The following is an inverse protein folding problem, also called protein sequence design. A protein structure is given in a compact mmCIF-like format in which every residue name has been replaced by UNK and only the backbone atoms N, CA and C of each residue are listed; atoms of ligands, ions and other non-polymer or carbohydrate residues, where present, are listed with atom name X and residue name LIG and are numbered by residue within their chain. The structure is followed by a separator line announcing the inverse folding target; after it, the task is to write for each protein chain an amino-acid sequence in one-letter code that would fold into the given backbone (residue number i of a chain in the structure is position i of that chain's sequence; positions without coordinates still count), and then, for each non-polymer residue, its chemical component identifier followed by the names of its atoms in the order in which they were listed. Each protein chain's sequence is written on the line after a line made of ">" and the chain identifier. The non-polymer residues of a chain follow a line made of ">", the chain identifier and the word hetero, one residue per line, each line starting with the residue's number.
data_IF_002823249177
#
_entry.id   IF_002823249177
#
_cell.length_a   1.000
_cell.length_b   1.000
_cell.length_c   1.000
_cell.angle_alpha   90.00
_cell.angle_beta   90.00
_cell.angle_gamma   90.00
#
_symmetry.space_group_name_H-M   'P 1'
#
loop_
_entity.id
_entity.type
_entity.pdbx_description
1 polymer ?
#
# COMPACT_ATOMS: atom_id res chain seq x y z
N UNK A 1 -40.01 0.86 32.00
CA UNK A 1 -39.02 1.29 32.74
C UNK A 1 -37.16 1.13 32.52
N UNK A 2 -36.26 1.62 31.56
CA UNK A 2 -35.25 0.34 31.24
C UNK A 2 -34.08 1.27 32.07
N UNK A 3 -33.60 0.02 32.83
CA UNK A 3 -32.76 1.09 34.01
C UNK A 3 -31.08 1.64 32.86
N UNK A 4 -30.48 2.04 34.18
CA UNK A 4 -29.13 2.23 33.60
C UNK A 4 -28.25 0.97 32.98
N UNK A 5 -28.46 -0.05 33.44
CA UNK A 5 -27.88 -0.91 32.99
C UNK A 5 -28.32 -1.63 31.51
N UNK A 6 -29.59 -1.03 30.86
CA UNK A 6 -30.26 -1.44 29.27
C UNK A 6 -28.94 -0.24 28.60
N UNK A 7 -28.75 0.63 29.38
CA UNK A 7 -28.13 1.66 28.47
C UNK A 7 -26.65 1.67 28.35
N UNK A 8 -25.95 0.73 29.07
CA UNK A 8 -24.88 0.14 28.53
C UNK A 8 -24.63 -1.29 27.75
N UNK A 9 -25.47 -1.86 27.84
CA UNK A 9 -25.78 -2.64 26.97
C UNK A 9 -25.80 -2.88 25.23
N UNK A 10 -26.58 -2.02 25.21
CA UNK A 10 -27.04 -1.32 24.04
C UNK A 10 -25.79 -0.56 23.56
N UNK A 11 -25.09 0.18 23.87
CA UNK A 11 -23.78 0.49 23.19
C UNK A 11 -22.64 -0.93 23.14
N UNK A 12 -22.92 -1.88 23.86
CA UNK A 12 -22.31 -3.30 23.62
C UNK A 12 -22.58 -4.37 22.45
N UNK A 13 -24.33 -3.97 21.85
CA UNK A 13 -24.96 -4.81 21.49
C UNK A 13 -24.29 -4.11 20.03
N UNK A 14 -24.26 -2.69 19.97
CA UNK A 14 -24.25 -1.93 18.35
C UNK A 14 -22.39 -2.35 17.99
N UNK A 15 -21.56 -2.09 19.44
CA UNK A 15 -20.34 -2.44 18.74
C UNK A 15 -19.61 -3.81 18.42
N UNK A 16 -20.31 -4.53 19.32
CA UNK A 16 -19.56 -6.17 19.10
C UNK A 16 -21.01 -6.74 18.18
N UNK A 17 -22.34 -6.43 17.91
CA UNK A 17 -22.87 -7.42 16.83
C UNK A 17 -22.37 -7.44 15.83
N UNK A 18 -22.10 -6.24 15.34
CA UNK A 18 -21.72 -6.78 13.81
C UNK A 18 -20.04 -7.96 13.40
N UNK A 19 -19.48 -8.31 14.37
CA UNK A 19 -18.65 -8.30 14.38
C UNK A 19 -18.44 -9.95 15.12
N UNK A 20 -19.46 -10.07 16.05
CA UNK A 20 -20.04 -11.30 16.49
C UNK A 20 -20.97 -12.17 15.68
N UNK A 21 -21.13 -11.38 14.17
CA UNK A 21 -22.70 -11.61 13.48
C UNK A 21 -21.42 -12.56 12.23
N UNK A 22 -20.01 -11.56 11.85
CA UNK A 22 -19.35 -11.95 11.04
C UNK A 22 -18.45 -12.99 11.55
N UNK A 23 -17.96 -13.36 12.88
CA UNK A 23 -17.43 -14.50 13.51
C UNK A 23 -18.00 -15.84 13.08
N UNK A 24 -19.63 -15.57 13.50
CA UNK A 24 -20.63 -16.94 13.08
C UNK A 24 -20.71 -17.43 11.60
N UNK A 25 -20.78 -15.95 11.16
CA UNK A 25 -20.80 -16.48 9.75
C UNK A 25 -19.64 -16.90 8.77
N UNK A 26 -18.62 -17.33 9.44
CA UNK A 26 -17.46 -18.20 9.39
C UNK A 26 -17.87 -19.26 9.25
N UNK A 27 -18.88 -20.15 10.13
CA UNK A 27 -19.08 -21.39 10.29
C UNK A 27 -20.70 -21.55 9.79
N UNK A 28 -21.75 -21.00 9.59
CA UNK A 28 -23.13 -20.61 9.36
C UNK A 28 -23.01 -19.59 7.89
N UNK A 29 -24.61 -20.44 7.37
CA UNK A 29 -25.58 -19.19 6.75
C UNK A 29 -25.90 -17.80 6.62
N UNK A 30 -25.67 -16.82 6.11
CA UNK A 30 -25.53 -15.63 6.79
C UNK A 30 -27.39 -15.27 7.67
N UNK A 31 -28.07 -15.89 7.21
CA UNK A 31 -29.59 -15.93 8.01
C UNK A 31 -29.68 -17.00 9.26
N UNK A 32 -28.82 -18.23 9.53
CA UNK A 32 -28.67 -18.82 10.71
C UNK A 32 -27.33 -17.82 11.29
N UNK A 33 -26.39 -16.95 10.71
CA UNK A 33 -25.43 -16.25 11.29
C UNK A 33 -26.28 -14.90 12.11
N UNK A 34 -27.10 -14.86 11.68
CA UNK A 34 -27.69 -13.46 12.46
C UNK A 34 -28.85 -14.07 13.66
N UNK A 35 -29.29 -14.80 13.05
CA UNK A 35 -30.18 -15.28 14.82
C UNK A 35 -28.84 -15.92 15.47
N UNK A 36 -28.50 -16.54 15.46
CA UNK A 36 -27.10 -17.34 16.68
C UNK A 36 -27.00 -15.67 17.30
N UNK A 37 -26.40 -14.73 16.38
CA UNK A 37 -25.78 -13.54 16.83
C UNK A 37 -26.90 -12.76 17.97
N UNK A 38 -28.16 -12.99 17.95
CA UNK A 38 -29.44 -12.61 18.19
C UNK A 38 -28.96 -13.43 19.94
N UNK A 39 -28.91 -14.32 19.71
CA UNK A 39 -29.26 -15.23 20.67
C UNK A 39 -27.97 -15.31 22.03
N UNK A 40 -26.71 -15.37 20.86
CA UNK A 40 -25.52 -14.84 21.68
C UNK A 40 -25.92 -13.43 22.91
N UNK A 41 -26.07 -12.67 22.19
CA UNK A 41 -26.46 -11.65 22.61
C UNK A 41 -27.51 -11.40 23.58
N UNK A 42 -28.35 -12.52 23.68
CA UNK A 42 -29.46 -12.43 24.41
C UNK A 42 -29.02 -13.35 25.92
N UNK A 43 -27.90 -14.14 25.59
CA UNK A 43 -27.18 -15.02 26.73
C UNK A 43 -26.28 -14.15 27.15
N UNK A 44 -25.23 -13.25 26.61
CA UNK A 44 -24.09 -12.37 27.27
C UNK A 44 -25.18 -11.48 27.98
N UNK A 45 -26.51 -11.20 27.99
CA UNK A 45 -27.31 -10.20 28.85
C UNK A 45 -27.18 -10.83 30.13
N UNK A 46 -27.76 -12.00 29.95
CA UNK A 46 -28.10 -13.18 31.15
C UNK A 46 -27.06 -13.04 31.98
N UNK A 47 -25.83 -13.20 31.43
CA UNK A 47 -24.80 -13.84 32.36
C UNK A 47 -23.46 -12.79 32.45
N UNK A 48 -24.00 -11.29 32.13
CA UNK A 48 -23.19 -10.31 32.47
C UNK A 48 -22.50 -10.19 33.55
N UNK A 49 -22.99 -10.37 34.67
CA UNK A 49 -22.45 -10.62 35.87
C UNK A 49 -21.60 -11.28 36.01
N UNK A 50 -21.12 -12.38 35.37
CA UNK A 50 -20.30 -13.76 35.22
C UNK A 50 -18.95 -13.21 34.35
N UNK A 51 -18.98 -12.34 34.03
CA UNK A 51 -17.66 -12.09 33.12
C UNK A 51 -17.01 -10.97 34.06
N UNK A 52 -15.55 -11.54 34.28
CA UNK A 52 -14.73 -11.53 35.53
C UNK A 52 -13.47 -10.78 34.53
N UNK A 53 -13.58 -10.07 33.46
CA UNK A 53 -12.18 -9.55 33.16
C UNK A 53 -11.39 -10.14 32.40
N UNK A 54 -11.32 -11.37 32.48
CA UNK A 54 -9.87 -12.44 32.52
C UNK A 54 -9.41 -12.52 31.26
N UNK A 55 -10.50 -11.99 29.93
CA UNK A 55 -10.07 -11.98 28.52
C UNK A 55 -10.81 -10.89 27.88
N UNK A 56 -10.90 -10.43 26.87
CA UNK A 56 -10.86 -9.27 26.16
C UNK A 56 -12.83 -9.57 26.21
N UNK A 57 -13.46 -8.78 26.29
CA UNK A 57 -15.06 -8.79 26.40
C UNK A 57 -15.54 -9.11 24.87
N UNK A 58 -14.71 -9.33 23.82
CA UNK A 58 -15.19 -9.70 22.20
C UNK A 58 -14.79 -11.39 22.30
N UNK A 59 -13.49 -11.58 23.14
CA UNK A 59 -13.11 -12.94 23.09
C UNK A 59 -14.36 -14.09 24.13
N UNK A 60 -15.12 -13.31 25.18
CA UNK A 60 -16.19 -13.78 25.95
C UNK A 60 -17.09 -14.22 25.00
N UNK A 61 -17.92 -12.95 24.56
CA UNK A 61 -18.90 -12.84 23.77
C UNK A 61 -18.45 -14.27 22.93
N UNK A 62 -17.42 -13.89 22.07
CA UNK A 62 -17.10 -15.24 20.94
C UNK A 62 -17.31 -16.52 21.40
N UNK A 63 -16.62 -17.05 22.57
CA UNK A 63 -16.76 -18.14 23.45
C UNK A 63 -18.66 -18.43 23.64
N UNK A 64 -19.31 -17.56 23.68
CA UNK A 64 -20.91 -17.76 23.95
C UNK A 64 -21.20 -18.19 22.39
N UNK A 65 -21.21 -17.37 21.25
CA UNK A 65 -21.65 -17.39 20.22
C UNK A 65 -21.23 -18.90 19.35
N UNK A 66 -19.81 -19.50 19.57
CA UNK A 66 -19.30 -20.25 19.21
C UNK A 66 -20.23 -21.66 20.11
N UNK A 67 -20.38 -21.92 21.82
CA UNK A 67 -21.18 -22.64 22.41
C UNK A 67 -22.65 -22.67 21.57
N UNK A 68 -23.20 -21.83 21.21
CA UNK A 68 -24.59 -21.34 20.74
C UNK A 68 -24.57 -21.99 19.34
N UNK A 69 -23.65 -21.74 18.18
CA UNK A 69 -23.36 -22.27 17.07
C UNK A 69 -23.73 -23.82 17.02
N UNK A 70 -22.23 -24.51 18.54
CA UNK A 70 -21.96 -25.68 18.65
C UNK A 70 -23.66 -26.62 19.07
N UNK A 71 -24.30 -25.83 19.67
CA UNK A 71 -25.55 -26.32 19.99
C UNK A 71 -26.24 -26.43 19.37
N UNK A 72 -26.66 -25.48 18.01
CA UNK A 72 -27.24 -24.95 16.81
C UNK A 72 -27.40 -26.40 16.35
N UNK A 73 -26.16 -26.85 15.90
CA UNK A 73 -25.86 -27.83 14.96
C UNK A 73 -26.15 -29.31 15.78
N UNK A 74 -25.99 -29.35 17.08
CA UNK A 74 -26.32 -30.86 17.74
C UNK A 74 -27.97 -30.60 17.74
N UNK A 75 -28.55 -29.68 17.34
CA UNK A 75 -29.96 -29.64 17.53
C UNK A 75 -30.30 -30.17 16.41
N UNK A 76 -29.82 -29.41 15.06
CA UNK A 76 -30.17 -29.82 13.53
C UNK A 76 -29.40 -31.39 13.31
N UNK A 77 -28.49 -32.30 14.09
CA UNK A 77 -28.34 -33.05 13.62
C UNK A 77 -29.24 -34.61 14.53
N UNK A 78 -29.82 -33.96 15.64
CA UNK A 78 -30.66 -34.82 16.17
C UNK A 78 -31.61 -35.13 15.38
N UNK A 79 -32.56 -33.94 14.80
CA UNK A 79 -33.93 -34.18 14.08
C UNK A 79 -33.22 -34.36 12.64
N UNK A 80 -32.39 -35.09 11.98
CA UNK A 80 -32.11 -35.99 10.93
C UNK A 80 -31.29 -37.49 10.90
N UNK A 81 -32.81 -38.04 10.64
CA UNK A 81 -32.21 -39.96 10.54
C UNK A 81 -31.48 -40.11 9.68
N UNK A 82 -30.05 -40.03 9.85
CA UNK A 82 -28.97 -40.11 8.81
C UNK A 82 -27.64 -40.62 9.25
N UNK A 83 -27.20 -41.33 9.52
CA UNK A 83 -25.45 -41.34 9.99
C UNK A 83 -24.58 -40.58 9.16
N UNK A 84 -24.31 -39.98 8.89
CA UNK A 84 -23.25 -38.81 8.41
C UNK A 84 -22.26 -38.55 8.95
N UNK A 85 -21.03 -39.22 8.52
CA UNK A 85 -20.00 -38.37 9.12
C UNK A 85 -19.24 -36.73 9.47
N UNK A 86 -18.72 -37.26 10.92
CA UNK A 86 -18.16 -35.43 11.27
C UNK A 86 -16.94 -35.08 10.40
N UNK A 87 -16.37 -35.26 9.52
CA UNK A 87 -15.89 -35.20 9.18
C UNK A 87 -15.72 -34.05 7.26
N UNK A 88 -17.42 -33.17 7.54
CA UNK A 88 -17.97 -32.69 6.73
C UNK A 88 -18.23 -31.00 7.18
N UNK A 89 -17.37 -31.67 8.05
CA UNK A 89 -17.16 -30.09 9.22
C UNK A 89 -16.42 -28.84 8.42
N UNK A 90 -15.62 -29.63 7.37
CA UNK A 90 -14.11 -28.81 7.35
C UNK A 90 -14.81 -28.03 5.75
N UNK A 91 -15.53 -28.06 5.17
CA UNK A 91 -15.87 -27.44 3.35
C UNK A 91 -17.44 -27.13 3.75
N UNK A 92 -17.60 -25.95 4.16
CA UNK A 92 -18.45 -24.81 3.66
C UNK A 92 -18.27 -23.56 3.93
N UNK A 93 -17.98 -22.40 3.02
CA UNK A 93 -18.81 -21.04 2.68
C UNK A 93 -17.44 -20.21 3.49
N UNK A 94 -16.31 -20.09 3.08
CA UNK A 94 -15.29 -18.53 2.93
C UNK A 94 -16.25 -17.28 2.17
N UNK A 95 -17.16 -16.78 2.63
CA UNK A 95 -17.49 -15.61 1.68
C UNK A 95 -16.43 -14.42 1.80
N UNK A 96 -16.01 -14.54 0.81
CA UNK A 96 -14.64 -13.34 0.71
C UNK A 96 -15.25 -12.57 0.12
N UNK A 97 -16.11 -11.43 1.03
CA UNK A 97 -16.41 -9.75 0.35
C UNK A 97 -15.40 -9.31 0.37
N UNK A 98 -14.11 -9.35 -0.14
CA UNK A 98 -12.85 -8.47 0.32
C UNK A 98 -12.24 -7.61 -1.28
N UNK A 99 -13.70 -8.26 -2.29
CA UNK A 99 -13.02 -6.85 -3.20
C UNK A 99 -14.42 -7.07 -4.22
N UNK A 100 -14.78 -5.53 -5.04
CA UNK A 100 -15.73 -6.15 -5.90
C UNK A 100 -15.39 -6.65 -7.28
N UNK A 101 -14.53 -7.26 -7.59
CA UNK A 101 -13.73 -8.19 -8.64
C UNK A 101 -14.02 -9.56 -8.35
N UNK A 102 -15.31 -9.94 -8.86
CA UNK A 102 -15.16 -11.36 -9.06
C UNK A 102 -14.04 -12.66 -9.07
N UNK A 103 -13.02 -12.03 -9.92
CA UNK A 103 -11.70 -12.91 -10.67
C UNK A 103 -10.83 -12.91 -9.01
N UNK A 104 -10.57 -11.96 -8.82
CA UNK A 104 -9.50 -11.88 -7.84
C UNK A 104 -10.66 -12.42 -6.55
N UNK A 105 -12.10 -12.26 -6.41
CA UNK A 105 -12.68 -13.22 -5.08
C UNK A 105 -12.44 -14.89 -5.23
N UNK A 106 -12.26 -15.22 -6.91
CA UNK A 106 -12.21 -16.61 -6.91
C UNK A 106 -10.69 -17.05 -6.38
N UNK A 107 -9.44 -16.22 -7.26
CA UNK A 107 -8.18 -16.90 -7.00
C UNK A 107 -7.77 -16.72 -5.74
N UNK A 108 -8.24 -15.90 -4.35
CA UNK A 108 -7.92 -15.43 -3.26
C UNK A 108 -9.17 -16.66 -2.81
N UNK A 109 -10.54 -17.48 -3.05
CA UNK A 109 -10.74 -18.60 -2.58
C UNK A 109 -10.32 -19.45 -2.57
N UNK A 110 -9.69 -19.72 -3.83
CA UNK A 110 -8.93 -20.83 -4.72
C UNK A 110 -7.37 -20.90 -3.31
N UNK A 111 -6.93 -19.86 -3.61
CA UNK A 111 -5.55 -19.89 -2.80
C UNK A 111 -5.70 -20.28 -0.74
N UNK A 112 -6.48 -19.83 -0.19
CA UNK A 112 -7.09 -19.94 0.85
C UNK A 112 -7.60 -21.44 0.68
N UNK A 113 -7.84 -22.35 0.32
CA UNK A 113 -8.24 -24.03 0.32
C UNK A 113 -6.75 -24.48 0.82
N UNK A 114 -5.48 -23.84 -0.33
CA UNK A 114 -4.11 -24.43 0.23
C UNK A 114 -3.29 -24.22 1.42
N UNK A 115 -3.83 -23.51 2.63
CA UNK A 115 -3.33 -23.63 3.54
C UNK A 115 -3.84 -24.25 4.87
N UNK A 116 -3.33 -24.30 5.77
CA UNK A 116 -4.03 -25.36 6.85
C UNK A 116 -4.99 -24.93 7.37
N UNK A 117 -5.91 -25.41 7.95
CA UNK A 117 -7.31 -24.66 8.21
C UNK A 117 -6.74 -23.67 9.55
N UNK A 118 -6.01 -23.96 10.64
CA UNK A 118 -5.63 -22.92 11.54
C UNK A 118 -4.95 -21.73 11.07
N UNK A 119 -4.32 -21.65 9.95
CA UNK A 119 -3.88 -20.51 8.98
C UNK A 119 -5.29 -19.52 8.62
N UNK A 120 -5.72 -20.28 7.96
CA UNK A 120 -6.95 -19.69 7.61
C UNK A 120 -8.06 -19.34 8.84
N UNK A 121 -8.16 -19.75 9.43
CA UNK A 121 -8.47 -19.30 11.30
C UNK A 121 -7.79 -17.99 11.69
N UNK A 122 -6.58 -17.89 11.51
CA UNK A 122 -6.05 -16.86 11.79
C UNK A 122 -6.32 -15.63 11.43
N UNK A 123 -6.28 -16.09 9.66
CA UNK A 123 -6.89 -14.89 8.47
C UNK A 123 -8.06 -14.20 8.66
N UNK A 124 -9.02 -15.80 8.50
CA UNK A 124 -10.47 -15.01 8.91
C UNK A 124 -10.54 -13.98 10.11
N UNK A 125 -9.89 -14.71 11.00
CA UNK A 125 -10.22 -14.09 12.67
C UNK A 125 -9.73 -12.34 12.14
N UNK A 126 -8.34 -12.53 11.80
CA UNK A 126 -8.25 -11.28 11.40
C UNK A 126 -8.36 -10.07 11.05
N UNK A 127 -9.01 -10.49 9.39
CA UNK A 127 -9.06 -9.56 8.53
C UNK A 127 -10.63 -9.87 8.51
N UNK A 128 -11.40 -10.66 8.69
CA UNK A 128 -13.04 -10.85 8.13
C UNK A 128 -13.80 -10.27 9.65
N UNK A 129 -12.99 -10.99 10.67
CA UNK A 129 -13.70 -10.45 11.77
C UNK A 129 -12.95 -9.28 12.85
N UNK A 130 -12.36 -9.25 12.72
CA UNK A 130 -11.25 -8.05 12.98
C UNK A 130 -11.01 -7.98 14.60
N UNK A 131 -10.75 -9.22 14.86
CA UNK A 131 -9.90 -9.68 15.78
C UNK A 131 -8.68 -9.11 16.07
N UNK A 132 -7.84 -8.73 16.93
CA UNK A 132 -6.54 -8.43 17.51
C UNK A 132 -6.20 -9.55 17.48
N UNK A 133 -4.89 -9.44 17.02
CA UNK A 133 -3.48 -10.66 17.22
C UNK A 133 -3.90 -11.55 19.01
N UNK A 134 -3.71 -10.65 19.45
CA UNK A 134 -3.94 -11.19 20.90
C UNK A 134 -5.76 -11.91 21.31
N UNK A 135 -6.70 -11.21 20.82
CA UNK A 135 -8.02 -11.99 20.83
C UNK A 135 -7.54 -13.14 20.08
N UNK A 136 -7.14 -13.10 18.55
CA UNK A 136 -7.28 -14.41 17.90
C UNK A 136 -6.54 -15.32 18.22
N UNK A 137 -5.41 -15.07 19.31
CA UNK A 137 -4.56 -15.77 20.06
C UNK A 137 -4.96 -16.61 21.65
N UNK A 138 -6.12 -16.12 21.95
CA UNK A 138 -7.14 -16.34 23.00
C UNK A 138 -7.73 -17.40 22.60
N UNK A 139 -8.57 -17.13 21.43
CA UNK A 139 -9.66 -17.84 20.30
C UNK A 139 -9.05 -18.89 20.42
N UNK A 140 -7.70 -19.20 19.71
CA UNK A 140 -7.14 -20.44 19.07
C UNK A 140 -6.51 -20.96 20.15
N UNK A 141 -6.51 -21.03 21.50
CA UNK A 141 -5.70 -21.49 22.09
C UNK A 141 -4.08 -20.86 22.05
N UNK A 142 -3.92 -20.58 21.38
CA UNK A 142 -2.36 -20.34 21.13
C UNK A 142 -1.78 -19.06 21.90
N UNK A 143 0.18 -18.77 21.83
CA UNK A 143 0.52 -17.91 21.96
C UNK A 143 0.30 -16.23 20.96
N UNK A 144 0.45 -15.07 21.21
CA UNK A 144 0.23 -13.98 20.04
C UNK A 144 1.29 -14.05 19.10
N UNK A 145 2.64 -14.11 20.14
CA UNK A 145 3.48 -14.69 18.88
C UNK A 145 3.98 -15.73 17.81
N UNK A 146 2.76 -17.16 18.35
CA UNK A 146 3.15 -17.81 17.04
C UNK A 146 2.01 -17.62 16.34
N UNK A 147 0.28 -17.40 16.84
CA UNK A 147 -0.20 -16.30 15.74
C UNK A 147 0.01 -15.08 14.75
N UNK A 148 1.31 -14.36 14.91
CA UNK A 148 1.82 -13.77 14.24
C UNK A 148 2.27 -13.80 13.32
N UNK A 149 3.42 -14.90 13.66
CA UNK A 149 4.23 -15.80 13.00
C UNK A 149 3.59 -16.59 11.76
N UNK A 150 2.31 -17.27 12.58
CA UNK A 150 1.79 -18.24 11.41
C UNK A 150 0.87 -17.25 9.96
N UNK A 151 0.39 -16.04 11.13
CA UNK A 151 -0.31 -14.98 9.80
C UNK A 151 0.43 -14.48 9.16
N UNK A 152 2.22 -13.92 9.52
CA UNK A 152 3.22 -13.81 8.20
C UNK A 152 3.17 -15.21 7.26
N UNK A 153 3.40 -15.91 7.62
CA UNK A 153 3.85 -17.32 7.02
C UNK A 153 2.59 -17.69 5.95
N UNK A 154 1.49 -17.25 6.27
CA UNK A 154 0.04 -17.76 5.99
C UNK A 154 -0.32 -16.83 5.01
N UNK A 155 0.43 -15.31 4.92
CA UNK A 155 -0.27 -14.58 3.96
C UNK A 155 1.17 -14.48 3.08
N UNK A 156 2.51 -14.95 3.55
CA UNK A 156 3.58 -15.25 2.46
C UNK A 156 3.06 -16.19 1.31
N UNK A 157 2.49 -17.27 2.21
CA UNK A 157 2.16 -18.92 1.58
C UNK A 157 0.75 -18.48 0.46
N UNK A 158 0.35 -17.67 0.83
CA UNK A 158 -1.63 -17.24 0.03
C UNK A 158 -0.95 -16.08 -1.26
N UNK A 159 0.19 -15.03 -0.99
CA UNK A 159 1.13 -14.54 -1.93
C UNK A 159 1.81 -15.21 -2.98
N UNK A 160 2.59 -16.08 -2.70
CA UNK A 160 3.11 -17.10 -3.33
C UNK A 160 1.78 -17.95 -4.46
N UNK A 161 1.13 -18.43 -3.70
CA UNK A 161 0.09 -19.34 -4.63
C UNK A 161 -1.07 -18.56 -5.74
N UNK A 162 -0.66 -17.21 -5.34
CA UNK A 162 -1.87 -16.60 -6.07
C UNK A 162 -0.50 -15.98 -7.05
N UNK A 163 0.42 -16.53 -6.94
CA UNK A 163 1.41 -16.09 -7.84
C UNK A 163 1.71 -17.56 -9.16
N UNK A 164 1.70 -18.65 -8.42
CA UNK A 164 2.05 -19.58 -9.27
C UNK A 164 0.92 -19.94 -10.18
N UNK A 165 -0.53 -18.91 -10.61
CA UNK A 165 -0.95 -18.57 -11.86
C UNK A 165 -0.44 -18.70 -13.10
N UNK A 166 0.61 -17.69 -12.97
CA UNK A 166 1.87 -17.14 -13.96
C UNK A 166 2.79 -17.62 -14.22
N UNK A 167 2.99 -18.92 -13.68
CA UNK A 167 4.56 -19.04 -14.11
C UNK A 167 5.67 -18.95 -15.43
N UNK A 168 6.54 -18.07 -14.94
CA UNK A 168 7.88 -17.54 -15.09
C UNK A 168 8.62 -16.86 -14.45
N UNK A 169 9.13 -17.45 -13.06
CA UNK A 169 9.91 -16.66 -12.55
C UNK A 169 10.32 -15.56 -12.22
N UNK A 170 9.56 -15.09 -11.51
CA UNK A 170 9.27 -13.85 -10.69
C UNK A 170 9.87 -13.70 -9.74
N UNK A 171 11.20 -12.83 -9.78
CA UNK A 171 12.05 -11.59 -8.84
C UNK A 171 10.97 -11.41 -8.24
N UNK A 172 10.85 -11.15 -6.70
CA UNK A 172 10.19 -10.03 -5.85
C UNK A 172 10.77 -8.89 -6.02
N UNK A 173 9.71 -7.93 -6.35
CA UNK A 173 10.25 -6.24 -6.20
C UNK A 173 11.20 -5.93 -5.62
N UNK A 174 11.45 -6.66 -4.60
CA UNK A 174 12.38 -6.30 -3.83
C UNK A 174 13.94 -6.90 -4.11
N UNK A 175 13.47 -8.27 -4.74
CA UNK A 175 14.88 -8.89 -4.86
C UNK A 175 15.38 -8.27 -6.09
N UNK A 176 14.44 -7.13 -6.98
CA UNK A 176 14.69 -6.22 -8.14
C UNK A 176 15.45 -5.45 -7.98
N UNK A 177 15.66 -5.25 -6.72
CA UNK A 177 16.41 -3.93 -5.68
C UNK A 177 17.38 -4.39 -4.41
N UNK A 178 18.75 -4.23 -5.44
CA UNK A 178 20.04 -4.76 -4.20
C UNK A 178 20.34 -3.26 -3.53
N UNK A 179 20.94 -2.78 -2.22
CA UNK A 179 21.39 -2.14 -1.56
C UNK A 179 22.40 -2.01 -0.57
N UNK A 180 23.76 -1.50 -1.27
CA UNK A 180 24.45 -1.65 -0.86
C UNK A 180 25.29 -0.26 -0.20
N UNK A 181 25.74 -0.76 1.07
CA UNK A 181 26.22 0.35 2.27
C UNK A 181 27.91 0.37 1.34
N UNK A 182 28.31 1.35 1.16
CA UNK A 182 29.50 1.80 0.72
C UNK A 182 30.46 2.53 1.65
N UNK A 183 30.47 1.90 3.11
CA UNK A 183 31.61 2.60 3.90
C UNK A 183 32.69 1.97 3.78
N UNK A 184 33.41 2.98 3.78
CA UNK A 184 35.19 3.34 3.53
C UNK A 184 35.75 2.07 4.75
N UNK A 185 35.95 0.87 4.45
CA UNK A 185 36.64 -0.31 5.49
C UNK A 185 36.43 -0.03 6.92
N UNK A 186 35.60 0.77 7.66
CA UNK A 186 35.20 0.20 9.21
C UNK A 186 34.55 -1.09 9.00
N UNK A 187 34.18 -2.05 9.73
CA UNK A 187 33.53 -3.05 9.88
C UNK A 187 32.62 -2.34 11.05
N UNK A 188 31.29 -2.53 10.09
CA UNK A 188 30.34 -2.08 10.70
C UNK A 188 29.81 -2.94 11.89
N UNK A 189 29.35 -2.40 13.34
CA UNK A 189 29.44 -2.74 14.54
C UNK A 189 27.46 -3.77 14.30
N UNK A 190 27.62 -4.57 14.82
CA UNK A 190 26.11 -5.08 14.91
C UNK A 190 25.26 -4.09 15.18
N UNK A 191 25.25 -2.98 15.52
CA UNK A 191 23.93 -1.76 16.18
C UNK A 191 23.85 -1.01 15.16
N UNK A 192 24.86 -1.11 14.11
CA UNK A 192 24.40 -0.16 13.67
C UNK A 192 23.73 -0.09 11.79
N UNK A 193 23.58 -1.47 12.37
CA UNK A 193 22.67 -2.07 11.03
C UNK A 193 20.79 -1.41 11.28
N UNK A 194 20.70 -0.42 11.99
CA UNK A 194 19.70 -0.25 12.39
C UNK A 194 18.71 0.92 11.39
N UNK A 195 19.31 1.89 10.77
CA UNK A 195 19.20 2.76 9.36
C UNK A 195 18.98 1.59 8.26
N UNK A 196 19.69 1.12 7.68
CA UNK A 196 19.64 0.19 6.21
C UNK A 196 17.67 -0.01 6.43
N UNK A 197 17.34 -0.63 7.70
CA UNK A 197 16.14 -1.21 7.59
C UNK A 197 15.01 -0.23 7.42
N UNK A 198 15.26 0.69 7.90
CA UNK A 198 14.57 1.85 7.75
C UNK A 198 14.09 2.18 6.03
N UNK A 199 15.62 3.07 5.72
CA UNK A 199 15.52 3.24 4.40
C UNK A 199 14.90 2.11 3.35
N UNK A 200 15.26 0.95 3.89
CA UNK A 200 14.56 -0.60 2.58
C UNK A 200 13.14 -0.66 3.37
N UNK A 201 12.55 -0.35 4.10
CA UNK A 201 11.11 -0.55 4.74
C UNK A 201 10.31 0.91 3.71
N UNK A 202 10.71 2.10 3.63
CA UNK A 202 10.19 3.02 3.13
C UNK A 202 10.33 3.17 1.98
N UNK A 203 11.56 2.88 1.25
CA UNK A 203 11.92 2.21 -0.34
C UNK A 203 10.94 1.27 -0.83
N UNK A 204 11.01 -0.08 0.23
CA UNK A 204 10.24 -1.27 -0.43
C UNK A 204 8.33 -0.72 -0.65
N UNK A 205 7.82 0.26 0.68
CA UNK A 205 6.72 0.58 0.40
C UNK A 205 6.28 1.23 -0.72
N UNK A 206 7.12 1.96 -1.12
CA UNK A 206 7.31 3.11 -2.48
C UNK A 206 7.05 2.27 -3.66
N UNK A 207 8.11 1.61 -3.86
CA UNK A 207 8.71 0.79 -5.01
C UNK A 207 7.08 0.27 -5.15
N UNK A 208 6.94 -1.07 -4.57
CA UNK A 208 5.78 -1.52 -4.49
C UNK A 208 4.53 -1.08 -5.40
N UNK A 209 3.98 0.17 -4.83
CA UNK A 209 3.35 0.96 -4.65
C UNK A 209 3.02 1.39 -6.26
N UNK A 210 4.62 2.39 -7.12
CA UNK A 210 4.64 2.57 -8.08
C UNK A 210 4.93 1.56 -9.00
N UNK A 211 5.76 0.54 -8.71
CA UNK A 211 5.48 -0.53 -9.70
C UNK A 211 4.09 -1.02 -10.12
N UNK A 212 3.21 -0.90 -9.04
CA UNK A 212 1.98 -1.46 -9.23
C UNK A 212 0.99 -0.64 -9.96
N UNK A 213 1.36 0.83 -9.51
CA UNK A 213 0.71 2.19 -10.51
C UNK A 213 0.95 2.24 -11.80
N UNK A 214 2.14 1.92 -12.31
CA UNK A 214 2.43 1.85 -13.90
C UNK A 214 2.77 0.62 -14.39
N UNK A 215 1.74 -0.30 -13.48
CA UNK A 215 1.79 -1.92 -13.86
C UNK A 215 3.19 -2.59 -14.66
N UNK A 216 4.00 -2.07 -14.16
CA UNK A 216 5.21 -2.21 -14.88
C UNK A 216 6.66 -2.93 -13.45
N UNK A 217 7.03 -4.22 -14.26
CA UNK A 217 8.19 -4.74 -13.16
C UNK A 217 8.92 -4.27 -13.69
N UNK A 218 10.25 -3.92 -12.64
CA UNK A 218 11.97 -3.99 -13.31
C UNK A 218 12.39 -4.76 -14.43
N UNK A 219 12.73 -4.46 -15.47
CA UNK A 219 13.29 -5.12 -16.28
C UNK A 219 14.78 -5.48 -16.03
N UNK A 220 15.89 -5.29 -15.04
CA UNK A 220 16.75 -5.16 -14.81
C UNK A 220 16.52 -5.02 -13.44
N UNK A 221 17.60 -5.66 -12.77
CA UNK A 221 18.12 -5.48 -11.30
C UNK A 221 18.36 -3.79 -11.33
N UNK A 222 18.12 -2.95 -10.14
CA UNK A 222 18.68 -1.95 -9.45
C UNK A 222 19.59 -1.99 -8.60
N UNK A 223 20.25 -1.37 -8.56
CA UNK A 223 21.44 -0.79 -7.60
C UNK A 223 21.24 0.13 -6.64
N UNK A 224 20.97 0.45 -5.19
CA UNK A 224 20.99 1.47 -4.18
C UNK A 224 22.35 1.59 -3.60
N UNK A 225 23.61 2.11 -4.26
CA UNK A 225 24.39 2.65 -3.44
C UNK A 225 24.15 3.74 -2.30
N UNK A 226 24.42 3.55 -1.02
CA UNK A 226 24.65 4.59 0.28
C UNK A 226 25.84 4.97 0.25
N UNK A 227 26.40 6.04 0.58
CA UNK A 227 27.45 6.34 0.84
C UNK A 227 27.28 7.09 2.18
N UNK A 228 28.99 7.05 3.08
CA UNK A 228 28.52 7.61 4.80
C UNK A 228 27.70 8.48 5.09
N UNK A 229 28.47 9.73 4.03
CA UNK A 229 27.90 11.64 3.96
C UNK A 229 28.06 11.86 2.53
N UNK A 230 27.63 12.69 2.50
CA UNK A 230 27.81 13.83 1.28
C UNK A 230 28.91 14.22 0.38
N UNK A 231 29.99 14.23 1.31
CA UNK A 231 31.80 14.35 0.62
C UNK A 231 32.14 13.05 0.20
N UNK A 232 31.75 11.52 0.72
CA UNK A 232 32.14 10.42 0.17
C UNK A 232 30.88 10.29 -0.74
N UNK A 233 30.14 10.89 -1.11
CA UNK A 233 28.78 10.39 -2.17
C UNK A 233 29.78 11.33 -3.45
N UNK A 234 30.19 13.09 -3.34
CA UNK A 234 30.63 13.42 -3.98
C UNK A 234 32.20 12.83 -4.80
N UNK A 235 33.02 12.54 -3.99
CA UNK A 235 34.28 12.08 -4.47
C UNK A 235 33.55 10.49 -5.19
N UNK A 236 32.57 9.73 -4.92
CA UNK A 236 32.39 8.68 -5.88
C UNK A 236 31.84 8.86 -6.99
N UNK A 237 30.76 9.71 -7.06
CA UNK A 237 30.48 10.49 -8.39
C UNK A 237 31.75 11.80 -9.40
N UNK A 238 32.61 11.43 -8.75
CA UNK A 238 33.58 12.17 -9.79
C UNK A 238 33.08 13.83 -9.63
N UNK A 239 32.70 14.41 -8.41
CA UNK A 239 32.08 15.66 -8.59
C UNK A 239 32.63 16.15 -7.04
N UNK A 240 33.73 16.38 -6.54
CA UNK A 240 34.20 16.43 -5.46
C UNK A 240 33.77 18.30 -4.89
N UNK A 241 33.61 18.81 -5.44
CA UNK A 241 33.05 20.00 -5.13
C UNK A 241 31.79 20.78 -5.46
N UNK A 242 30.44 19.59 -5.57
CA UNK A 242 29.25 19.72 -5.88
C UNK A 242 28.39 20.54 -4.87
N UNK A 243 27.86 21.08 -5.02
CA UNK A 243 27.06 21.71 -4.50
C UNK A 243 26.35 20.77 -3.25
N UNK A 244 26.05 21.56 -1.94
CA UNK A 244 25.63 20.28 -0.93
C UNK A 244 24.08 20.10 -0.98
N UNK A 245 23.25 20.64 -1.99
CA UNK A 245 21.85 20.34 -2.85
C UNK A 245 22.19 18.43 -3.69
N UNK A 246 23.13 18.95 -3.88
CA UNK A 246 23.59 17.25 -4.75
C UNK A 246 23.65 16.18 -3.89
N UNK A 247 22.86 15.30 -3.47
CA UNK A 247 22.78 14.37 -2.59
C UNK A 247 22.59 12.70 -3.60
N UNK A 248 21.76 13.22 -4.62
CA UNK A 248 21.78 11.90 -5.12
C UNK A 248 21.73 11.87 -6.88
N UNK A 249 21.85 10.76 -7.40
CA UNK A 249 22.39 10.41 -8.97
C UNK A 249 21.57 9.42 -9.61
N UNK A 250 21.45 9.08 -10.97
CA UNK A 250 20.95 7.50 -11.51
C UNK A 250 22.31 7.64 -12.49
N UNK A 251 22.87 6.15 -12.53
CA UNK A 251 23.69 5.91 -13.29
C UNK A 251 23.16 4.76 -13.93
N UNK A 252 22.97 4.47 -14.86
CA UNK A 252 22.44 3.16 -15.61
C UNK A 252 21.19 2.31 -14.52
N UNK A 253 21.83 1.41 -14.41
CA UNK A 253 20.46 0.81 -12.98
C UNK A 253 21.39 0.58 -11.53
N UNK A 254 22.03 2.02 -11.77
CA UNK A 254 22.79 2.84 -9.97
C UNK A 254 21.90 3.76 -9.46
N UNK A 255 20.97 3.99 -8.81
CA UNK A 255 20.96 5.02 -7.84
C UNK A 255 21.99 5.07 -6.81
N UNK A 256 22.93 6.29 -6.96
CA UNK A 256 24.16 6.68 -5.56
C UNK A 256 23.10 7.90 -5.06
N UNK A 257 23.58 8.14 -3.90
CA UNK A 257 22.47 8.70 -2.63
C UNK A 257 23.92 8.81 -1.50
N UNK A 258 23.50 9.94 -0.91
CA UNK A 258 24.27 10.18 0.47
C UNK A 258 23.29 9.70 1.64
N UNK A 259 23.96 9.24 2.58
CA UNK A 259 22.92 8.30 3.48
C UNK A 259 22.05 9.65 4.31
N UNK A 260 20.78 8.92 4.53
CA UNK A 260 19.93 9.43 4.90
C UNK A 260 20.23 10.06 6.73
N UNK A 261 21.07 9.22 7.15
CA UNK A 261 21.50 9.66 8.74
C UNK A 261 22.37 10.84 8.73
N UNK A 262 23.36 10.87 7.41
CA UNK A 262 24.46 12.04 7.31
C UNK A 262 24.11 12.90 6.10
N UNK A 263 23.02 13.63 5.89
CA UNK A 263 22.35 14.13 4.46
C UNK A 263 22.77 15.79 4.58
N UNK A 264 23.75 16.06 5.37
CA UNK A 264 24.95 16.89 5.00
C UNK A 264 23.87 18.61 5.56
N UNK A 265 23.81 19.91 4.82
CA UNK A 265 23.27 21.06 5.61
C UNK A 265 22.20 21.49 5.16
N UNK A 266 22.16 20.54 3.57
CA UNK A 266 20.93 21.43 2.81
C UNK A 266 19.53 20.26 2.87
N UNK A 267 19.98 19.21 3.72
CA UNK A 267 18.74 17.85 3.82
C UNK A 267 18.69 17.32 5.22
N UNK A 268 17.10 16.62 5.35
CA UNK A 268 17.17 16.49 6.09
C UNK A 268 17.34 14.68 5.78
N UNK A 269 17.26 13.53 7.19
CA UNK A 269 16.36 12.12 6.83
C UNK A 269 15.19 12.39 5.79
N UNK A 270 13.97 13.29 6.10
CA UNK A 270 12.82 12.73 5.13
C UNK A 270 13.39 13.09 3.84
N UNK A 271 14.00 14.37 3.67
CA UNK A 271 14.50 14.73 2.23
C UNK A 271 14.69 13.83 1.27
N UNK A 272 15.86 12.98 1.87
CA UNK A 272 16.88 11.89 1.38
C UNK A 272 15.98 11.08 1.13
N UNK A 273 15.19 10.22 2.00
CA UNK A 273 14.13 9.39 1.17
C UNK A 273 13.17 9.68 0.21
N UNK A 274 12.71 10.71 0.27
CA UNK A 274 11.72 11.47 -0.93
C UNK A 274 12.33 11.59 -2.36
N UNK A 275 13.61 12.02 -1.86
CA UNK A 275 14.49 11.79 -3.56
C UNK A 275 15.22 11.00 -3.59
N UNK A 276 15.39 9.76 -2.87
CA UNK A 276 15.53 8.22 -3.08
C UNK A 276 14.02 8.03 -4.07
N UNK A 277 13.22 8.55 -3.78
CA UNK A 277 11.72 7.72 -4.19
C UNK A 277 11.39 8.79 -5.64
N UNK A 278 11.87 9.72 -5.53
CA UNK A 278 11.92 10.08 -6.95
C UNK A 278 12.71 9.98 -8.13
N UNK A 279 14.38 9.68 -7.55
CA UNK A 279 15.42 8.93 -8.64
C UNK A 279 14.59 7.67 -8.91
N UNK A 280 13.90 6.97 -7.98
CA UNK A 280 13.63 5.82 -8.25
C UNK A 280 12.07 5.64 -9.57
N UNK A 281 11.00 6.49 -8.86
CA UNK A 281 10.11 6.78 -10.05
C UNK A 281 10.60 6.94 -11.48
N UNK A 282 11.72 7.92 -11.78
CA UNK A 282 12.45 8.21 -12.76
C UNK A 282 12.72 7.40 -13.28
N UNK A 283 13.76 6.78 -12.69
CA UNK A 283 14.22 5.18 -13.26
C UNK A 283 13.38 4.06 -13.83
N UNK A 284 12.48 3.91 -13.41
CA UNK A 284 11.20 3.29 -13.73
C UNK A 284 10.72 3.22 -15.10
N UNK A 285 10.36 4.45 -15.07
CA UNK A 285 9.88 5.35 -15.96
C UNK A 285 10.75 5.66 -17.07
N UNK A 286 12.03 5.50 -17.35
CA UNK A 286 13.07 5.26 -18.64
C UNK A 286 13.02 3.56 -18.28
N UNK A 287 12.88 2.73 -17.89
CA UNK A 287 13.13 1.64 -17.63
C UNK A 287 11.80 1.07 -18.73
N UNK A 288 10.67 1.38 -18.36
CA UNK A 288 8.82 1.41 -19.40
C UNK A 288 9.63 1.47 -20.76
N UNK A 289 10.21 3.07 -20.58
CA UNK A 289 10.45 3.18 -22.12
C UNK A 289 11.33 4.43 -22.16
N UNK A 290 12.40 3.71 -22.36
CA UNK A 290 13.90 4.59 -22.81
C UNK A 290 13.77 6.08 -23.36
N UNK A 291 13.07 6.26 -24.22
CA UNK A 291 12.76 7.50 -24.96
C UNK A 291 11.43 8.33 -24.07
N UNK A 292 11.00 7.73 -23.33
CA UNK A 292 10.56 8.97 -22.50
C UNK A 292 10.85 10.47 -22.40
N UNK A 293 10.03 11.39 -22.09
CA UNK A 293 10.56 12.58 -22.42
C UNK A 293 11.24 12.70 -21.02
N UNK A 294 12.50 14.14 -21.16
CA UNK A 294 12.97 14.85 -19.90
C UNK A 294 11.80 15.12 -18.78
N UNK A 295 11.17 15.76 -18.87
CA UNK A 295 9.72 16.90 -18.39
C UNK A 295 9.15 15.77 -18.01
N UNK A 296 8.35 14.63 -18.58
CA UNK A 296 7.70 13.20 -18.15
C UNK A 296 8.35 12.35 -16.94
N UNK A 297 8.93 11.90 -17.20
CA UNK A 297 9.97 11.00 -15.77
C UNK A 297 10.54 11.85 -14.38
N UNK A 298 10.96 13.27 -14.98
CA UNK A 298 11.05 14.15 -14.09
C UNK A 298 9.79 14.68 -13.48
N UNK A 299 8.70 14.97 -13.58
CA UNK A 299 7.35 15.27 -13.10
C UNK A 299 6.78 14.24 -12.30
N UNK A 300 6.92 12.97 -13.04
CA UNK A 300 6.71 11.41 -12.44
C UNK A 300 7.31 11.63 -11.42
N UNK A 301 8.52 12.12 -11.27
CA UNK A 301 10.02 11.64 -9.99
C UNK A 301 9.11 12.35 -9.36
N UNK A 302 9.18 13.45 -8.99
CA UNK A 302 8.69 14.93 -8.02
C UNK A 302 7.09 14.63 -7.82
N UNK A 303 6.19 14.28 -8.52
CA UNK A 303 4.82 13.87 -8.22
C UNK A 303 4.67 12.50 -7.13
N UNK A 304 5.48 11.31 -7.76
CA UNK A 304 5.24 10.77 -6.87
C UNK A 304 6.10 10.53 -5.30
N UNK A 305 7.40 10.85 -5.17
CA UNK A 305 8.04 11.64 -4.42
C UNK A 305 7.69 12.78 -3.05
N UNK A 306 6.49 13.41 -3.36
CA UNK A 306 6.02 14.07 -2.86
C UNK A 306 7.13 15.71 -2.60
N UNK A 307 7.83 15.58 -3.23
CA UNK A 307 9.29 16.64 -3.17
C UNK A 307 8.83 18.05 -2.91
N UNK A 308 7.75 18.78 -3.61
CA UNK A 308 7.43 19.83 -3.06
C UNK A 308 5.90 20.08 -2.15
N UNK A 309 5.65 21.12 -1.55
CA UNK A 309 4.16 21.15 -0.75
C UNK A 309 3.40 21.59 -1.94
N UNK A 310 2.06 21.37 -1.42
CA UNK A 310 0.84 21.99 -3.18
C UNK A 310 0.95 23.93 -2.94
N UNK A 311 1.63 24.16 -1.30
CA UNK A 311 1.66 25.78 -1.42
C UNK A 311 2.91 26.20 -2.26
N UNK A 312 3.77 25.32 -1.88
CA UNK A 312 5.01 25.73 -2.88
C UNK A 312 4.90 25.77 -4.12
N UNK A 313 3.72 24.64 -4.35
CA UNK A 313 3.61 24.73 -5.92
C UNK A 313 3.08 25.75 -6.66
N UNK A 314 1.60 26.12 -5.66
CA UNK A 314 0.87 27.66 -6.03
C UNK A 314 2.02 28.62 -6.30
N UNK A 315 2.45 29.16 -5.03
CA UNK A 315 2.82 30.26 -4.60
C UNK A 315 4.05 30.68 -5.79
N UNK A 316 4.57 29.56 -6.22
CA UNK A 316 5.84 29.72 -7.55
C UNK A 316 5.20 30.06 -8.63
N UNK A 317 4.04 28.95 -9.17
CA UNK A 317 3.43 28.86 -10.07
C UNK A 317 2.66 29.98 -11.00
N UNK A 318 1.61 30.53 -9.96
CA UNK A 318 0.30 31.33 -9.96
C UNK A 318 0.64 32.52 -10.53
N UNK A 319 1.96 33.28 -10.50
CA UNK A 319 2.30 34.77 -11.38
C UNK A 319 2.19 34.50 -12.58
N UNK A 320 2.95 33.79 -12.96
CA UNK A 320 2.88 32.91 -14.18
C UNK A 320 1.57 32.42 -15.29
N UNK A 321 1.13 31.84 -14.45
CA UNK A 321 -0.57 31.49 -15.15
C UNK A 321 -1.19 32.28 -14.83
N UNK A 322 -0.88 33.44 -14.31
CA UNK A 322 -2.07 34.68 -14.06
C UNK A 322 -1.63 35.70 -15.56
N UNK A 323 -0.47 35.77 -16.10
CA UNK A 323 -0.02 36.43 -17.01
C UNK A 323 -0.20 35.27 -18.11
N UNK A 324 -0.62 34.30 -18.31
CA UNK A 324 -0.65 33.09 -19.20
C UNK A 324 0.57 32.63 -19.46
N UNK A 325 1.62 32.89 -19.21
CA UNK A 325 3.35 32.39 -19.15
C UNK A 325 3.24 30.39 -18.67
N UNK A 326 2.23 30.17 -19.69
CA UNK A 326 2.20 28.35 -18.95
C UNK A 326 3.43 27.72 -20.24
N UNK A 327 4.21 26.98 -19.68
CA UNK A 327 5.08 26.31 -21.05
C UNK A 327 4.25 25.47 -21.85
N UNK A 328 5.04 25.58 -23.12
CA UNK A 328 4.96 24.48 -23.88
C UNK A 328 5.08 23.37 -24.09
N UNK A 329 5.17 22.08 -24.40
CA UNK A 329 5.85 21.00 -24.05
C UNK A 329 6.78 21.03 -24.64
N UNK A 330 7.20 21.71 -26.15
CA UNK A 330 8.69 21.95 -26.51
C UNK A 330 9.68 22.93 -25.37
N UNK A 331 8.84 23.87 -24.61
CA UNK A 331 9.83 24.78 -23.94
C UNK A 331 10.16 23.61 -22.84
N UNK A 332 9.72 22.54 -22.14
CA UNK A 332 9.73 21.90 -20.85
C UNK A 332 10.67 20.67 -21.69
N UNK A 333 10.94 20.31 -22.76
CA UNK A 333 11.91 19.71 -23.52
C UNK A 333 13.30 19.97 -23.31
N UNK A 334 13.91 20.94 -23.08
CA UNK A 334 14.56 21.55 -22.66
C UNK A 334 15.64 20.59 -21.46
N UNK A 335 17.12 20.40 -22.48
CA UNK A 335 17.62 19.65 -21.72
C UNK A 335 18.46 20.38 -21.05
N UNK A 336 18.84 21.78 -20.52
CA UNK A 336 19.52 22.91 -20.23
C UNK A 336 19.22 22.95 -18.89
N UNK A 337 19.66 24.29 -18.22
CA UNK A 337 19.33 24.47 -16.94
C UNK A 337 17.99 25.25 -16.61
N UNK A 338 17.93 25.41 -17.66
CA UNK A 338 16.52 26.47 -18.04
C UNK A 338 15.31 25.91 -17.66
N UNK A 339 15.58 24.44 -17.29
CA UNK A 339 14.28 23.94 -16.84
C UNK A 339 13.87 24.12 -15.37
N UNK A 340 14.66 24.79 -14.73
CA UNK A 340 14.41 24.90 -13.21
C UNK A 340 13.72 26.50 -13.55
N UNK A 341 14.71 27.47 -13.91
CA UNK A 341 14.18 28.78 -14.90
C UNK A 341 12.99 29.29 -15.12
N UNK A 342 11.97 28.44 -15.91
CA UNK A 342 10.68 28.13 -16.27
C UNK A 342 9.82 27.74 -15.22
N UNK A 343 10.18 27.06 -14.10
CA UNK A 343 9.48 26.34 -13.20
C UNK A 343 8.86 25.35 -13.55
N UNK A 344 10.20 24.38 -14.41
CA UNK A 344 9.17 22.94 -15.25
C UNK A 344 9.42 22.24 -14.21
N UNK A 345 9.75 21.99 -12.85
CA UNK A 345 9.54 20.57 -11.96
C UNK A 345 8.03 20.89 -11.35
N UNK A 346 7.80 22.60 -11.09
CA UNK A 346 6.55 22.20 -10.66
C UNK A 346 5.36 22.33 -11.52
N UNK A 347 5.27 22.63 -13.06
CA UNK A 347 4.59 22.67 -14.22
C UNK A 347 4.25 20.86 -14.16
N UNK A 348 5.35 20.17 -14.17
CA UNK A 348 5.60 19.05 -14.93
C UNK A 348 4.33 17.97 -13.65
N UNK A 349 4.74 18.75 -12.48
CA UNK A 349 4.45 18.33 -11.06
C UNK A 349 2.71 18.51 -11.25
N UNK A 350 2.01 19.55 -11.30
CA UNK A 350 0.83 19.89 -11.88
C UNK A 350 0.20 19.02 -13.31
N UNK A 351 1.11 19.12 -14.16
CA UNK A 351 0.80 18.14 -15.37
C UNK A 351 0.24 16.95 -14.93
N UNK A 352 1.24 15.99 -14.07
CA UNK A 352 1.05 14.38 -13.40
C UNK A 352 -0.38 14.86 -12.86
N UNK A 353 -0.68 15.76 -11.73
CA UNK A 353 -1.97 15.89 -11.22
C UNK A 353 -3.16 15.77 -11.86
N UNK A 354 -2.91 16.64 -13.09
CA UNK A 354 -4.10 16.81 -14.16
C UNK A 354 -4.33 15.49 -14.78
N UNK A 355 -3.36 14.96 -15.44
CA UNK A 355 -4.00 13.47 -16.18
C UNK A 355 -4.13 12.49 -15.26
N UNK A 356 -3.26 12.14 -13.90
CA UNK A 356 -4.26 11.83 -12.90
C UNK A 356 -6.09 11.58 -12.54
N UNK A 357 -5.77 13.05 -12.09
CA UNK A 357 -7.23 13.74 -12.30
C UNK A 357 -8.11 13.30 -13.02
N UNK A 358 -8.14 13.64 -14.38
CA UNK A 358 -8.74 13.98 -15.29
C UNK A 358 -9.14 12.91 -16.30
N UNK A 359 -8.06 11.85 -16.58
CA UNK A 359 -7.70 10.95 -17.23
C UNK A 359 -7.51 9.63 -16.70
N UNK A 360 -7.28 9.38 -15.90
CA UNK A 360 -6.47 8.27 -14.38
C UNK A 360 -5.20 7.45 -14.80
N UNK A 361 -5.10 6.58 -14.02
CA UNK A 361 -4.02 5.64 -14.11
C UNK A 361 -3.37 4.95 -15.48
N UNK A 362 -4.86 4.75 -15.72
CA UNK A 362 -4.47 3.82 -17.40
C UNK A 362 -3.95 4.64 -18.38
N UNK A 363 -4.22 6.08 -18.49
CA UNK A 363 -4.08 6.85 -19.34
C UNK A 363 -2.47 7.66 -18.75
N UNK A 364 -2.48 7.84 -17.78
CA UNK A 364 -1.31 7.80 -17.75
C UNK A 364 -0.28 6.63 -18.01
N UNK A 365 -0.03 5.43 -17.47
CA UNK A 365 0.19 4.07 -18.46
C UNK A 365 0.44 4.31 -19.86
N UNK A 366 -0.72 4.55 -20.22
CA UNK A 366 -0.31 4.82 -21.89
C UNK A 366 0.64 6.05 -22.42
N UNK A 367 -0.07 6.75 -21.67
CA UNK A 367 1.18 8.15 -22.32
C UNK A 367 2.71 7.99 -22.04
N UNK A 368 2.94 7.47 -20.91
CA UNK A 368 4.36 7.15 -20.77
C UNK A 368 4.79 6.45 -21.69
N UNK A 369 4.12 5.27 -22.60
CA UNK A 369 4.26 4.48 -23.16
C UNK A 369 4.63 4.77 -24.37
N UNK A 370 3.64 5.55 -24.90
CA UNK A 370 3.37 6.25 -26.16
C UNK A 370 3.36 8.13 -25.87
N UNK A 371 4.31 8.67 -25.60
CA UNK A 371 4.23 10.31 -25.32
C UNK A 371 3.79 11.00 -26.13
N UNK A 372 4.26 10.49 -27.44
CA UNK A 372 3.75 11.49 -28.48
C UNK A 372 2.07 11.16 -28.90
N UNK A 373 1.39 9.86 -28.52
CA UNK A 373 0.10 9.55 -29.08
C UNK A 373 -0.90 9.95 -28.23
N UNK A 374 -0.84 11.38 -28.26
CA UNK A 374 -2.07 12.38 -27.17
C UNK A 374 -3.58 11.53 -27.14
N UNK A 375 -3.72 11.15 -28.96
CA UNK A 375 -5.18 10.86 -29.15
C UNK A 375 -5.48 9.38 -28.66
N UNK A 376 -4.38 8.33 -28.34
CA UNK A 376 -4.55 7.50 -27.71
C UNK A 376 -4.77 7.14 -26.62
N UNK A 377 -4.12 8.25 -25.47
CA UNK A 377 -4.12 8.25 -24.47
C UNK A 377 -4.94 9.23 -23.83
N UNK A 378 -5.24 10.25 -24.43
CA UNK A 378 -6.27 11.31 -23.79
C UNK A 378 -7.51 11.90 -24.64
N UNK A 379 -7.29 11.44 -26.10
CA UNK A 379 -8.58 11.41 -27.01
C UNK A 379 -8.55 12.66 -27.20
N UNK A 380 -7.77 13.58 -27.83
CA UNK A 380 -7.24 14.81 -28.25
C UNK A 380 -6.03 15.08 -28.76
N UNK A 381 -5.97 16.12 -29.94
CA UNK A 381 -4.38 16.82 -30.10
C UNK A 381 -3.66 17.05 -29.10
N UNK A 382 -2.55 17.25 -29.22
CA UNK A 382 -1.48 17.93 -28.15
C UNK A 382 -1.55 19.13 -27.87
N UNK A 383 -2.25 19.90 -29.01
CA UNK A 383 -2.87 21.48 -28.65
C UNK A 383 -4.40 21.25 -28.03
N UNK A 384 -4.88 20.64 -27.92
CA UNK A 384 -6.01 21.15 -27.09
C UNK A 384 -5.95 19.89 -25.79
N UNK A 385 -5.08 19.34 -25.73
CA UNK A 385 -4.52 18.87 -24.18
C UNK A 385 -4.04 19.53 -23.32
N UNK A 386 -2.98 20.64 -24.18
CA UNK A 386 -1.96 21.62 -23.38
C UNK A 386 -3.03 22.81 -22.98
N UNK A 387 -4.57 22.91 -23.89
CA UNK A 387 -5.19 23.95 -23.88
C UNK A 387 -6.36 23.73 -22.29
N UNK A 388 -6.57 22.52 -21.92
CA UNK A 388 -7.35 22.00 -21.53
C UNK A 388 -6.63 21.74 -19.89
N UNK A 389 -5.24 21.51 -19.85
CA UNK A 389 -4.13 21.71 -19.32
C UNK A 389 -4.15 23.14 -18.47
N UNK A 390 -3.85 23.93 -19.31
CA UNK A 390 -3.49 25.31 -19.01
C UNK A 390 -5.28 25.58 -18.46
N UNK A 391 -6.23 25.86 -19.04
CA UNK A 391 -7.56 25.96 -18.27
C UNK A 391 -8.05 25.20 -16.81
N UNK A 392 -7.58 24.04 -16.52
CA UNK A 392 -7.41 23.41 -15.52
C UNK A 392 -6.22 24.17 -14.45
N UNK A 393 -5.01 24.92 -14.37
CA UNK A 393 -4.30 25.54 -13.59
C UNK A 393 -4.70 26.63 -13.66
N UNK A 394 -5.57 27.54 -14.41
CA UNK A 394 -6.11 28.78 -13.60
C UNK A 394 -7.53 29.12 -13.68
N UNK A 395 -8.30 27.86 -13.51
CA UNK A 395 -9.17 27.57 -12.55
C UNK A 395 -8.94 26.88 -10.88
N UNK A 396 -7.88 26.40 -11.03
CA UNK A 396 -7.24 25.62 -9.47
C UNK A 396 -6.36 26.99 -8.81
N UNK A 397 -5.81 28.08 -9.62
CA UNK A 397 -4.68 28.44 -8.90
C UNK A 397 -5.82 30.21 -8.57
N UNK A 398 -6.31 30.69 -9.60
CA UNK A 398 -7.48 31.60 -9.18
C UNK A 398 -8.79 31.71 -8.41
N UNK A 399 -9.04 30.24 -8.11
CA UNK A 399 -10.61 30.16 -7.71
C UNK A 399 -10.10 29.92 -6.39
N UNK A 400 -8.88 31.35 -5.79
CA UNK A 400 -8.81 31.11 -4.26
C UNK A 400 -8.98 32.82 -3.90
N UNK A 401 -9.81 33.59 -4.62
CA UNK A 401 -9.72 35.51 -4.20
C UNK A 401 -11.03 35.49 -3.48
#
# INVERSE_FOLDING_TARGET
>A
MSGPHDHQFDKLYELYYPQIRRFLSLKADMQTAEDLAQVTFMKAMANLSAFRGESSLFTWLSTIAANTLKNEYRRKHRSVETPANLSDMDQRYITVAFTSNVELRIDISRALVRLNQLDRDIISLHYDVGCTLKEAAELLGLRTSAVKNRLYRALAKLRSELQHGEDQGIMSIIDSISIVNKDGGRQANAADRTPDQAVIAQLSGHVDRICALFRHRPSTRLTIEVYPDLHAFHQAVHEPDAPNWFMGTIDGNTIRIASPLHPGPEHTYESILKSTVHLFAMWLVKDINPSVPKWIYQGIGGYEAGLMTKDYIRESVAPLVGRGDIPTFAELEDQTWDFETKKGFQFTYLLCEFVLTRYGVHAMNQWIRTPNDFEAAFRCTVEEFHDRWAADMRMRLNGSA
#
